data_IF_738970726500
#
_entry.id   IF_738970726500
#
_cell.length_a   1.000
_cell.length_b   1.000
_cell.length_c   1.000
_cell.angle_alpha   90.00
_cell.angle_beta   90.00
_cell.angle_gamma   90.00
#
_symmetry.space_group_name_H-M   'P 1'
#
loop_
_entity.id
_entity.type
_entity.pdbx_description
1 polymer ?
#
# COMPACT_ATOMS: atom_id res chain seq x y z
N UNK A 1 4.04 11.74 -79.38
CA UNK A 1 4.09 13.03 -78.64
C UNK A 1 2.62 13.34 -78.87
N UNK A 2 1.75 13.29 -78.06
CA UNK A 2 1.10 12.81 -77.05
C UNK A 2 0.07 12.09 -77.03
N UNK A 3 -0.09 11.08 -75.40
CA UNK A 3 -1.37 10.69 -75.16
C UNK A 3 -2.26 11.05 -73.98
N UNK A 4 -3.52 10.88 -74.60
CA UNK A 4 -4.64 11.90 -73.55
C UNK A 4 -4.64 10.81 -72.49
N UNK A 5 -4.77 11.59 -71.14
CA UNK A 5 -4.85 11.16 -70.10
C UNK A 5 -6.35 11.12 -69.31
N UNK A 6 -7.02 10.17 -69.20
CA UNK A 6 -7.98 9.75 -68.76
C UNK A 6 -8.73 8.48 -67.07
N UNK A 7 -8.40 8.73 -66.06
CA UNK A 7 -9.54 8.21 -64.80
C UNK A 7 -8.89 6.94 -64.87
N UNK A 8 -8.79 6.64 -63.58
CA UNK A 8 -8.96 5.08 -62.97
C UNK A 8 -9.73 5.30 -61.40
N UNK A 9 -10.60 4.20 -61.57
CA UNK A 9 -11.43 4.86 -60.24
C UNK A 9 -10.94 4.25 -58.99
N UNK A 10 -11.31 5.54 -57.79
CA UNK A 10 -10.48 5.45 -56.62
C UNK A 10 -10.62 4.33 -55.93
N UNK A 11 -10.22 3.73 -55.08
CA UNK A 11 -10.47 3.05 -54.31
C UNK A 11 -10.59 3.34 -52.54
N UNK A 12 -11.86 3.21 -52.28
CA UNK A 12 -12.60 3.70 -50.98
C UNK A 12 -11.59 2.67 -49.72
N UNK A 13 -11.23 3.45 -49.15
CA UNK A 13 -10.18 2.05 -47.95
C UNK A 13 -11.75 1.50 -47.14
N UNK A 14 -11.55 0.12 -46.58
CA UNK A 14 -12.98 -0.53 -45.87
C UNK A 14 -12.76 0.65 -44.19
N UNK A 15 -13.86 0.69 -44.00
CA UNK A 15 -13.83 1.49 -42.45
C UNK A 15 -13.26 0.79 -41.48
N UNK A 16 -12.67 0.88 -40.38
CA UNK A 16 -12.37 -0.25 -38.96
C UNK A 16 -13.23 -0.61 -38.77
N UNK A 17 -13.58 -1.99 -38.11
CA UNK A 17 -14.64 -2.74 -37.29
C UNK A 17 -14.61 -2.28 -36.41
N UNK A 18 -15.82 -2.05 -35.78
CA UNK A 18 -16.38 -1.66 -34.32
C UNK A 18 -15.66 -2.42 -33.51
N UNK A 19 -15.21 -2.19 -32.46
CA UNK A 19 -14.97 -3.20 -31.21
C UNK A 19 -16.14 -3.41 -30.67
N UNK A 20 -15.66 -4.64 -30.11
CA UNK A 20 -17.03 -5.34 -29.12
C UNK A 20 -16.52 -5.98 -28.17
N UNK A 21 -17.03 -5.35 -27.22
CA UNK A 21 -15.63 -6.28 -25.87
C UNK A 21 -16.48 -7.56 -25.54
N UNK A 22 -15.14 -8.58 -25.07
CA UNK A 22 -15.75 -9.72 -24.72
C UNK A 22 -17.06 -9.73 -23.37
N UNK A 23 -18.17 -10.69 -23.76
CA UNK A 23 -19.16 -10.52 -22.58
C UNK A 23 -18.38 -11.54 -21.35
N UNK A 24 -18.39 -11.00 -20.28
CA UNK A 24 -18.06 -11.89 -19.22
C UNK A 24 -19.04 -12.95 -18.98
N UNK A 25 -18.27 -14.32 -18.47
CA UNK A 25 -19.34 -15.32 -18.55
C UNK A 25 -18.80 -15.33 -16.66
N UNK A 26 -19.38 -15.64 -15.72
CA UNK A 26 -18.56 -16.06 -14.64
C UNK A 26 -18.29 -17.40 -14.56
N UNK A 27 -17.10 -17.45 -14.14
CA UNK A 27 -16.36 -18.93 -13.89
C UNK A 27 -17.42 -19.37 -12.56
N UNK A 28 -18.08 -19.91 -12.86
CA UNK A 28 -18.93 -20.64 -11.53
C UNK A 28 -17.65 -21.58 -10.87
N UNK A 29 -18.52 -21.22 -9.56
CA UNK A 29 -18.07 -21.77 -8.48
C UNK A 29 -18.29 -23.16 -8.09
N UNK A 30 -16.73 -23.66 -7.95
CA UNK A 30 -16.27 -25.42 -7.53
C UNK A 30 -16.98 -25.96 -6.61
N UNK A 31 -19.00 -26.12 -6.77
CA UNK A 31 -19.69 -26.96 -6.45
C UNK A 31 -18.79 -28.49 -6.14
N UNK A 32 -18.52 -29.09 -5.08
CA UNK A 32 -17.81 -30.29 -5.04
C UNK A 32 -18.90 -31.18 -5.29
N UNK A 33 -19.31 -31.44 -6.49
CA UNK A 33 -20.22 -32.65 -6.54
C UNK A 33 -19.16 -33.38 -7.01
N UNK A 34 -18.89 -34.98 -6.03
CA UNK A 34 -17.84 -36.01 -6.87
C UNK A 34 -19.39 -37.17 -5.79
N UNK A 35 -19.75 -37.83 -7.15
CA UNK A 35 -20.84 -38.63 -6.77
C UNK A 35 -20.27 -39.99 -5.82
N UNK A 36 -18.91 -40.00 -5.82
CA UNK A 36 -18.12 -41.37 -5.77
C UNK A 36 -18.11 -41.31 -3.77
N UNK A 37 -18.12 -40.68 -3.28
CA UNK A 37 -17.33 -40.66 -2.22
C UNK A 37 -18.76 -41.59 -0.68
N UNK A 38 -18.14 -42.70 -0.88
CA UNK A 38 -19.00 -43.48 0.42
C UNK A 38 -19.02 -43.08 1.85
N UNK A 39 -19.94 -42.67 2.75
CA UNK A 39 -20.15 -42.42 3.85
C UNK A 39 -19.32 -42.64 4.71
N UNK A 40 -18.63 -41.95 5.56
CA UNK A 40 -17.99 -42.79 6.98
C UNK A 40 -18.89 -42.31 7.82
N UNK A 41 -19.00 -43.51 8.87
CA UNK A 41 -20.03 -43.64 9.69
C UNK A 41 -20.02 -42.13 10.92
N UNK A 42 -20.96 -41.58 11.02
CA UNK A 42 -21.05 -40.30 12.43
C UNK A 42 -21.07 -41.06 13.92
N UNK A 43 -20.93 -40.52 14.84
CA UNK A 43 -21.47 -41.22 16.01
C UNK A 43 -22.09 -40.22 16.32
N UNK A 44 -23.19 -41.05 17.19
CA UNK A 44 -24.04 -40.87 17.58
C UNK A 44 -23.52 -40.02 19.12
N UNK A 45 -24.27 -38.43 19.19
CA UNK A 45 -23.88 -38.33 20.99
C UNK A 45 -25.09 -38.96 21.50
N UNK A 46 -24.96 -39.22 22.69
CA UNK A 46 -25.93 -39.41 23.81
C UNK A 46 -25.21 -38.79 25.22
N UNK A 47 -25.88 -38.19 25.69
CA UNK A 47 -25.83 -36.95 27.60
C UNK A 47 -25.72 -38.56 28.33
N UNK A 48 -25.27 -37.66 29.33
CA UNK A 48 -26.03 -38.41 30.71
C UNK A 48 -24.09 -38.75 31.78
N UNK A 49 -23.74 -37.88 32.89
CA UNK A 49 -24.01 -37.83 33.61
C UNK A 49 -22.58 -39.23 34.59
N UNK A 50 -21.47 -38.39 35.27
CA UNK A 50 -21.45 -39.35 36.18
C UNK A 50 -19.91 -39.47 36.54
N UNK A 51 -19.58 -38.54 37.82
CA UNK A 51 -18.54 -38.60 38.47
C UNK A 51 -17.49 -39.85 38.61
N UNK A 52 -16.46 -39.93 38.19
CA UNK A 52 -15.51 -40.61 39.18
C UNK A 52 -14.10 -40.19 38.86
N UNK A 53 -13.37 -39.96 39.90
CA UNK A 53 -11.86 -39.82 40.30
C UNK A 53 -11.25 -41.02 39.98
N UNK A 54 -10.51 -41.19 38.97
CA UNK A 54 -9.34 -42.17 39.36
C UNK A 54 -7.94 -41.41 38.38
N UNK A 55 -7.40 -42.25 39.64
CA UNK A 55 -6.02 -41.50 39.78
C UNK A 55 -5.15 -42.45 38.78
N UNK A 56 -4.07 -41.95 38.27
CA UNK A 56 -2.83 -43.34 37.27
C UNK A 56 -2.14 -42.85 37.07
N UNK A 57 -0.55 -43.17 37.53
CA UNK A 57 0.35 -42.42 37.85
C UNK A 57 1.79 -42.05 37.69
N UNK A 58 2.53 -41.42 38.43
CA UNK A 58 4.07 -40.63 37.77
C UNK A 58 4.65 -41.94 37.31
N UNK A 59 5.73 -41.95 36.16
CA UNK A 59 6.86 -42.13 36.12
C UNK A 59 7.63 -40.95 34.70
N UNK A 60 8.63 -40.49 35.41
CA UNK A 60 9.37 -41.02 35.96
C UNK A 60 11.11 -41.12 34.80
N UNK A 61 12.16 -39.80 34.64
CA UNK A 61 13.24 -40.25 34.11
C UNK A 61 13.73 -39.44 32.76
N UNK A 62 14.49 -39.31 32.60
CA UNK A 62 15.73 -38.01 32.97
C UNK A 62 15.64 -37.17 32.00
N UNK A 63 15.77 -36.01 33.01
CA UNK A 63 16.61 -35.02 31.59
C UNK A 63 17.64 -34.94 31.54
N UNK A 64 18.40 -34.43 30.15
CA UNK A 64 19.97 -34.62 29.47
C UNK A 64 19.67 -32.78 29.22
N UNK A 65 20.13 -31.71 30.59
CA UNK A 65 20.69 -30.60 30.31
C UNK A 65 22.01 -30.41 29.52
N UNK A 66 22.16 -29.83 28.50
CA UNK A 66 23.34 -29.59 27.67
C UNK A 66 23.26 -28.03 27.97
N UNK A 67 24.09 -27.60 29.06
CA UNK A 67 24.79 -26.42 29.11
C UNK A 67 26.04 -26.35 28.11
N UNK A 68 26.11 -25.03 26.91
CA UNK A 68 27.24 -24.91 26.27
C UNK A 68 27.36 -23.62 26.27
N UNK A 69 27.75 -22.83 27.10
CA UNK A 69 28.44 -21.13 26.66
C UNK A 69 29.09 -21.12 25.97
N UNK A 70 29.47 -20.57 24.93
CA UNK A 70 30.31 -20.08 24.43
C UNK A 70 30.67 -18.70 23.98
N UNK A 71 30.70 -17.38 25.07
CA UNK A 71 31.08 -16.10 24.45
C UNK A 71 31.86 -16.21 23.15
N UNK A 72 31.80 -15.22 22.06
CA UNK A 72 33.12 -14.73 21.14
C UNK A 72 33.02 -13.01 21.36
N UNK A 73 33.85 -12.38 22.22
CA UNK A 73 34.45 -11.37 21.73
C UNK A 73 33.70 -10.63 20.70
N UNK A 74 33.33 -9.09 21.08
CA UNK A 74 33.21 -7.83 20.38
C UNK A 74 34.80 -7.33 20.38
N UNK A 75 35.03 -6.86 19.06
CA UNK A 75 35.50 -5.13 18.20
C UNK A 75 36.00 -5.40 17.53
N UNK A 76 35.85 -4.51 16.64
CA UNK A 76 35.86 -3.89 15.55
C UNK A 76 36.00 -1.80 15.91
N UNK A 77 37.30 -1.87 15.89
CA UNK A 77 37.59 -0.09 16.59
C UNK A 77 37.30 0.72 14.71
N UNK A 78 36.87 1.29 14.64
CA UNK A 78 37.42 2.23 13.17
C UNK A 78 37.08 3.50 14.11
N UNK A 79 38.50 3.97 14.13
CA UNK A 79 39.20 5.36 14.43
C UNK A 79 39.75 6.07 13.39
N UNK A 80 39.42 6.77 12.39
CA UNK A 80 39.19 7.65 10.75
C UNK A 80 39.76 9.19 11.42
N UNK A 81 41.06 9.24 11.80
CA UNK A 81 41.36 10.69 12.26
C UNK A 81 41.93 11.12 10.79
N UNK A 82 40.91 12.38 10.47
CA UNK A 82 41.13 13.21 9.09
C UNK A 82 41.45 14.68 9.99
N UNK A 83 42.57 14.57 9.83
CA UNK A 83 43.16 15.67 10.46
C UNK A 83 43.68 16.64 9.09
N UNK A 84 43.62 18.13 8.60
CA UNK A 84 43.83 19.00 7.57
C UNK A 84 43.58 19.96 7.85
N UNK A 85 43.84 21.02 8.71
CA UNK A 85 44.76 22.16 8.50
C UNK A 85 44.95 22.63 7.50
N UNK A 86 44.37 23.87 7.11
CA UNK A 86 45.00 25.31 5.84
C UNK A 86 44.36 26.36 6.80
N UNK A 87 45.23 26.89 6.97
CA UNK A 87 45.82 28.30 7.68
C UNK A 87 45.39 29.47 6.89
N UNK A 88 44.23 29.98 7.84
CA UNK A 88 43.93 31.55 7.27
C UNK A 88 45.22 32.56 7.75
N UNK A 89 46.09 32.92 7.04
CA UNK A 89 46.58 34.26 7.72
C UNK A 89 46.67 34.87 6.06
N UNK A 90 46.17 36.10 6.42
CA UNK A 90 46.89 37.06 5.09
C UNK A 90 46.42 38.02 6.13
N UNK A 91 47.65 38.82 7.16
CA UNK A 91 47.64 40.19 7.49
C UNK A 91 48.05 40.95 6.36
N UNK A 92 47.42 42.53 6.18
CA UNK A 92 47.59 43.40 5.70
C UNK A 92 48.98 44.30 5.42
N UNK A 93 49.43 44.86 4.42
CA UNK A 93 50.03 46.04 3.96
C UNK A 93 49.67 47.16 3.14
N UNK A 94 48.88 48.21 3.72
CA UNK A 94 48.59 48.94 2.82
C UNK A 94 49.60 49.51 1.88
N UNK A 95 49.55 50.14 1.02
CA UNK A 95 50.70 51.35 0.36
C UNK A 95 49.61 52.55 -0.61
N UNK A 96 48.88 53.53 -0.40
CA UNK A 96 49.06 54.52 -1.12
C UNK A 96 50.02 55.43 -1.80
N UNK A 97 49.52 55.57 -3.04
CA UNK A 97 50.09 57.16 -3.73
C UNK A 97 48.50 56.56 -4.80
N UNK A 98 48.42 58.16 -4.72
CA UNK A 98 47.57 59.12 -5.89
C UNK A 98 48.54 59.42 -6.72
N UNK A 99 47.93 59.91 -8.03
CA UNK A 99 48.24 60.65 -8.86
C UNK A 99 46.98 60.90 -9.61
N UNK A 100 46.49 61.95 -10.10
CA UNK A 100 45.23 62.84 -10.74
C UNK A 100 45.88 62.67 -12.04
N UNK A 101 45.06 62.50 -13.50
CA UNK A 101 44.65 63.00 -14.26
C UNK A 101 43.09 63.02 -15.10
N UNK A 102 42.98 64.29 -15.36
CA UNK A 102 41.40 65.14 -15.42
C UNK A 102 41.38 64.25 -17.44
N UNK A 103 40.33 63.45 -17.50
CA UNK A 103 40.04 64.52 -19.00
C UNK A 103 38.54 63.65 -19.69
N UNK A 104 37.65 64.36 -19.07
CA UNK A 104 36.49 64.76 -19.87
C UNK A 104 36.01 63.73 -21.22
N UNK A 105 35.32 62.68 -21.18
CA UNK A 105 33.86 63.54 -22.76
C UNK A 105 33.15 62.00 -22.30
N UNK A 106 31.71 62.42 -22.49
CA UNK A 106 30.33 62.03 -22.34
C UNK A 106 30.01 60.52 -23.58
N UNK A 107 29.68 59.70 -23.45
CA UNK A 107 28.68 59.29 -23.62
C UNK A 107 28.37 58.10 -22.94
N UNK A 108 26.71 57.89 -23.06
CA UNK A 108 25.48 57.50 -22.67
C UNK A 108 25.81 56.31 -23.22
N UNK A 109 25.92 54.72 -22.66
CA UNK A 109 25.74 53.66 -23.35
C UNK A 109 24.35 52.63 -21.84
N UNK A 110 23.48 52.65 -22.08
CA UNK A 110 22.78 51.76 -21.62
C UNK A 110 22.70 50.17 -22.00
N UNK A 111 23.24 49.62 -21.63
CA UNK A 111 23.07 47.74 -21.37
C UNK A 111 22.71 47.62 -20.14
N UNK A 112 21.27 47.51 -19.97
CA UNK A 112 20.15 46.37 -19.24
C UNK A 112 21.18 45.12 -20.19
N UNK A 113 21.56 44.63 -19.41
CA UNK A 113 21.74 42.63 -19.35
C UNK A 113 21.16 42.50 -18.75
N UNK A 114 19.66 42.08 -18.49
CA UNK A 114 18.62 41.23 -17.64
C UNK A 114 19.72 39.53 -17.72
N UNK A 115 20.78 39.55 -17.04
CA UNK A 115 20.94 38.56 -16.81
C UNK A 115 20.10 37.59 -15.97
N UNK A 116 19.45 36.47 -16.70
CA UNK A 116 18.52 35.53 -16.11
C UNK A 116 19.06 35.02 -14.75
N UNK A 117 18.94 35.53 -13.69
CA UNK A 117 19.32 34.52 -12.44
C UNK A 117 18.34 33.01 -12.32
N UNK A 118 19.27 31.88 -12.61
CA UNK A 118 18.72 30.80 -12.49
C UNK A 118 17.55 30.46 -11.25
N UNK A 119 16.57 30.54 -11.47
CA UNK A 119 15.72 30.23 -10.39
C UNK A 119 15.12 28.99 -10.06
N UNK A 120 16.86 28.59 -9.94
CA UNK A 120 16.54 26.76 -8.79
C UNK A 120 15.59 26.85 -7.71
N UNK A 121 14.38 27.50 -7.66
CA UNK A 121 13.34 27.67 -6.32
C UNK A 121 13.27 26.25 -5.88
N UNK A 122 13.97 25.72 -4.89
CA UNK A 122 13.70 24.64 -4.00
C UNK A 122 12.13 24.15 -4.23
N UNK A 123 12.00 22.66 -4.71
CA UNK A 123 11.20 22.24 -4.88
C UNK A 123 10.12 22.35 -3.89
N UNK A 124 8.80 22.53 -3.57
CA UNK A 124 8.18 22.35 -2.15
C UNK A 124 7.51 20.81 -2.27
N UNK A 125 7.84 20.16 -1.02
CA UNK A 125 7.32 18.82 -1.00
C UNK A 125 5.83 18.86 -1.00
N UNK A 126 5.57 17.61 -1.34
CA UNK A 126 3.94 17.35 -1.66
C UNK A 126 3.67 17.64 -0.27
N UNK A 127 2.39 17.91 0.05
CA UNK A 127 1.50 17.44 1.02
C UNK A 127 1.03 16.56 0.88
N UNK A 128 0.82 15.81 2.14
CA UNK A 128 0.15 13.94 2.41
C UNK A 128 -1.07 13.91 1.45
N UNK A 129 -2.22 15.01 1.60
CA UNK A 129 -3.03 14.72 0.21
C UNK A 129 -2.59 14.42 -1.35
N UNK A 130 -1.88 15.36 -1.69
CA UNK A 130 -0.74 15.02 -2.90
C UNK A 130 -0.47 14.17 -3.21
N UNK A 131 0.38 13.74 -1.74
CA UNK A 131 1.09 12.44 -1.68
C UNK A 131 -0.04 11.32 -1.94
N UNK A 132 -1.15 10.90 -1.42
CA UNK A 132 -1.85 10.13 -1.30
C UNK A 132 -3.36 10.49 -2.62
N UNK A 133 -3.38 11.38 -3.81
CA UNK A 133 -3.39 11.26 -4.80
C UNK A 133 -2.68 10.85 -6.17
N UNK A 134 -1.18 10.69 -5.64
CA UNK A 134 -0.30 10.79 -6.56
C UNK A 134 -0.14 9.10 -7.14
N UNK A 135 -0.19 8.96 -8.47
CA UNK A 135 -0.11 7.72 -8.91
C UNK A 135 1.83 7.15 -9.04
N UNK A 136 2.37 5.90 -8.91
CA UNK A 136 3.91 6.15 -8.27
C UNK A 136 3.57 4.52 -9.28
N UNK A 137 4.51 4.75 -10.66
CA UNK A 137 4.81 3.61 -11.39
C UNK A 137 5.46 2.62 -11.03
N UNK A 138 4.92 1.31 -11.28
CA UNK A 138 5.07 0.00 -10.00
C UNK A 138 4.69 -1.04 -11.23
N UNK A 139 5.09 -2.06 -11.72
CA UNK A 139 4.74 -3.17 -12.70
C UNK A 139 3.91 -4.22 -11.83
N UNK A 140 3.04 -4.74 -12.71
CA UNK A 140 2.07 -5.39 -11.96
C UNK A 140 2.34 -6.88 -11.32
N UNK A 141 3.54 -6.99 -12.35
CA UNK A 141 4.72 -8.49 -11.73
C UNK A 141 5.74 -8.02 -11.52
N UNK A 142 5.86 -7.02 -10.48
CA UNK A 142 6.56 -6.61 -9.41
C UNK A 142 6.85 -7.63 -8.49
N UNK A 143 8.26 -7.65 -8.49
CA UNK A 143 9.17 -8.42 -7.05
C UNK A 143 9.82 -7.97 -6.04
N UNK A 144 9.79 -8.09 -5.16
CA UNK A 144 10.77 -7.35 -4.34
C UNK A 144 11.24 -8.71 -3.08
N UNK A 145 12.08 -8.32 -1.83
CA UNK A 145 13.00 -9.22 -0.98
C UNK A 145 12.07 -10.62 -0.74
N UNK A 146 10.52 -10.35 -0.39
CA UNK A 146 9.64 -10.92 0.56
C UNK A 146 10.33 -11.25 2.11
N UNK A 147 10.86 -10.26 2.40
CA UNK A 147 10.97 -9.82 3.66
C UNK A 147 10.41 -8.66 4.15
N UNK A 148 10.20 -8.43 5.44
CA UNK A 148 9.61 -7.25 5.66
C UNK A 148 10.01 -6.51 6.62
N UNK A 149 9.83 -4.62 6.84
CA UNK A 149 10.67 -3.81 8.05
C UNK A 149 9.21 -3.57 8.49
N UNK A 150 8.85 -3.42 9.90
CA UNK A 150 7.91 -2.65 10.21
C UNK A 150 8.31 -0.82 10.26
N UNK A 151 7.63 -0.27 9.73
CA UNK A 151 7.36 1.24 9.67
C UNK A 151 7.84 1.47 11.10
N UNK A 152 8.77 2.63 11.68
CA UNK A 152 8.95 2.89 13.06
C UNK A 152 7.80 3.83 13.34
N UNK A 153 7.97 4.40 14.87
CA UNK A 153 6.86 5.21 15.15
C UNK A 153 5.56 4.56 15.95
N UNK A 154 4.83 5.72 17.17
CA UNK A 154 3.99 4.80 17.20
C UNK A 154 2.57 6.26 17.29
N UNK A 155 1.41 6.05 16.99
CA UNK A 155 0.16 6.67 16.88
C UNK A 155 -1.08 6.17 17.78
N UNK A 156 -0.94 6.94 18.65
CA UNK A 156 -2.15 6.63 19.61
C UNK A 156 -3.41 6.29 18.82
N UNK A 157 -4.03 5.18 19.12
CA UNK A 157 -6.05 6.21 18.74
C UNK A 157 -6.35 6.56 19.58
N UNK A 158 -7.02 7.89 19.12
CA UNK A 158 -7.65 8.85 19.38
C UNK A 158 -9.37 8.79 20.32
N UNK A 159 -9.85 7.54 19.53
CA UNK A 159 -11.27 6.97 20.65
C UNK A 159 -11.12 6.34 21.96
N UNK A 160 -12.12 6.17 23.26
CA UNK A 160 -12.08 5.49 23.87
C UNK A 160 -12.55 3.96 24.20
N UNK A 161 -13.16 3.59 23.04
CA UNK A 161 -13.61 2.66 22.57
C UNK A 161 -12.60 1.08 22.84
N UNK A 162 -13.01 0.22 22.31
CA UNK A 162 -11.85 -1.02 22.05
C UNK A 162 -10.54 -0.61 21.54
N UNK A 163 -9.89 -1.15 22.19
CA UNK A 163 -7.80 -0.32 21.13
C UNK A 163 -7.95 -1.67 20.43
N UNK A 164 -7.59 -1.51 19.66
CA UNK A 164 -6.75 -2.60 18.43
C UNK A 164 -6.25 -1.96 18.60
N UNK A 165 -4.84 -3.02 18.92
CA UNK A 165 -3.06 -2.27 18.14
C UNK A 165 -2.96 -2.96 16.87
N UNK A 166 -2.02 -2.51 15.87
CA UNK A 166 -1.81 -2.97 14.82
C UNK A 166 -0.32 -1.99 14.32
N UNK A 167 0.18 -3.83 13.59
CA UNK A 167 1.64 -2.95 13.10
C UNK A 167 1.41 -2.32 11.50
N UNK A 168 2.30 -1.67 11.14
CA UNK A 168 2.78 -1.34 9.42
C UNK A 168 4.09 -2.07 8.96
N UNK A 169 3.75 -2.69 8.14
CA UNK A 169 5.10 -3.19 7.65
C UNK A 169 4.96 -3.37 6.33
N UNK A 170 6.38 -3.11 5.62
CA UNK A 170 6.42 -2.83 4.20
C UNK A 170 7.92 -3.63 3.75
N UNK A 171 7.13 -4.61 2.67
CA UNK A 171 8.43 -5.28 2.09
C UNK A 171 9.77 -4.55 1.84
N UNK A 172 11.24 -5.10 1.44
CA UNK A 172 12.31 -4.47 1.71
C UNK A 172 12.15 -4.47 0.24
N UNK A 173 12.63 -3.30 0.02
CA UNK A 173 13.31 -2.98 -1.57
C UNK A 173 11.90 -2.44 -2.14
N UNK A 174 10.78 -1.86 -1.86
CA UNK A 174 9.62 -1.77 -2.59
C UNK A 174 10.00 -0.50 -2.70
N UNK A 175 9.72 0.59 -3.96
CA UNK A 175 10.30 1.85 -4.15
C UNK A 175 8.49 2.62 -4.03
N UNK A 176 8.43 2.46 -2.76
CA UNK A 176 7.11 3.26 -2.19
C UNK A 176 7.66 3.87 -0.33
N UNK A 177 6.93 4.96 -0.64
CA UNK A 177 7.17 5.69 0.61
C UNK A 177 6.28 4.36 1.73
N UNK A 178 6.76 4.36 2.58
CA UNK A 178 6.00 3.22 3.98
C UNK A 178 5.70 3.98 4.98
N UNK A 179 6.27 5.63 5.13
CA UNK A 179 5.46 6.30 6.08
C UNK A 179 4.43 7.13 5.94
N UNK A 180 3.97 7.38 4.66
CA UNK A 180 3.34 7.73 3.86
C UNK A 180 2.20 6.66 3.83
N UNK A 181 2.52 5.23 3.96
CA UNK A 181 1.56 4.23 3.69
C UNK A 181 1.28 3.93 5.51
N UNK A 182 1.99 3.96 6.18
CA UNK A 182 1.26 3.79 7.65
C UNK A 182 0.76 5.37 8.24
N UNK A 183 1.13 6.47 7.84
CA UNK A 183 0.14 7.33 7.51
C UNK A 183 -0.83 7.82 7.29
N UNK A 184 -1.14 6.78 6.48
CA UNK A 184 -2.96 6.61 5.72
C UNK A 184 -3.27 5.31 6.08
N UNK A 185 -2.83 4.30 6.53
CA UNK A 185 -3.45 3.53 7.61
C UNK A 185 -4.03 3.80 8.69
N UNK A 186 -3.34 4.56 9.65
CA UNK A 186 -3.95 5.24 10.69
C UNK A 186 -4.75 6.45 10.52
N UNK A 187 -4.69 7.35 9.59
CA UNK A 187 -5.60 8.24 9.01
C UNK A 187 -6.82 7.43 8.66
N UNK A 188 -6.38 6.78 8.24
CA UNK A 188 -8.19 6.28 7.47
C UNK A 188 -9.11 5.18 8.41
N UNK A 189 -8.11 4.82 9.14
CA UNK A 189 -8.93 3.66 10.16
C UNK A 189 -9.35 4.47 11.40
N UNK A 190 -8.98 5.46 11.91
CA UNK A 190 -9.53 6.49 12.69
C UNK A 190 -10.34 7.41 12.15
N UNK A 191 -10.84 7.56 11.38
CA UNK A 191 -11.46 8.80 10.31
C UNK A 191 -13.42 8.49 10.65
N UNK A 192 -14.25 9.04 11.27
CA UNK A 192 -15.06 8.83 11.88
C UNK A 192 -16.15 8.09 11.63
N UNK A 193 -15.93 8.19 10.04
CA UNK A 193 -16.36 7.46 8.72
C UNK A 193 -15.82 5.80 8.37
N UNK A 194 -15.00 5.34 9.10
CA UNK A 194 -13.85 4.35 9.05
C UNK A 194 -15.03 3.24 10.35
N UNK A 195 -14.00 2.23 10.28
CA UNK A 195 -14.42 0.84 11.66
C UNK A 195 -14.47 1.60 13.23
N UNK A 196 -13.60 2.74 13.61
CA UNK A 196 -13.91 3.09 14.25
C UNK A 196 -15.31 3.67 14.94
N UNK A 197 -16.27 4.01 13.79
CA UNK A 197 -17.54 5.10 13.91
C UNK A 197 -18.34 5.12 15.38
N UNK A 198 -18.53 6.11 15.42
CA UNK A 198 -19.51 5.77 17.09
C UNK A 198 -18.72 5.88 18.51
N UNK A 199 -17.27 5.62 18.18
CA UNK A 199 -16.11 5.74 19.68
C UNK A 199 -16.41 4.46 20.01
N UNK A 200 -16.34 3.48 19.68
CA UNK A 200 -16.99 1.71 19.98
C UNK A 200 -15.30 1.28 19.69
N UNK A 201 -14.78 1.42 19.14
CA UNK A 201 -13.15 1.30 18.38
C UNK A 201 -12.21 2.23 18.53
N UNK A 202 -11.14 1.94 18.48
CA UNK A 202 -10.07 2.88 18.10
C UNK A 202 -9.02 1.97 17.47
N UNK A 203 -7.85 2.66 16.92
CA UNK A 203 -6.85 1.81 16.16
C UNK A 203 -5.62 2.29 16.81
N UNK A 204 -5.00 1.80 17.60
CA UNK A 204 -3.60 2.04 17.56
C UNK A 204 -2.43 1.88 16.79
N UNK A 205 -1.36 2.40 16.15
CA UNK A 205 0.02 1.56 15.51
C UNK A 205 0.85 1.83 16.43
N UNK A 206 1.38 0.72 16.70
CA UNK A 206 2.49 0.36 17.75
C UNK A 206 3.83 -0.15 16.47
N UNK A 207 5.21 0.19 16.77
CA UNK A 207 6.15 -0.14 16.55
C UNK A 207 6.70 -1.45 16.29
N UNK A 208 6.19 -2.52 17.56
CA UNK A 208 7.08 -3.80 17.75
C UNK A 208 5.48 -4.28 19.04
N UNK A 209 6.05 -5.47 19.40
CA UNK A 209 5.61 -5.68 20.44
C UNK A 209 4.14 -6.87 20.46
N UNK A 210 3.30 -6.74 20.58
CA UNK A 210 2.36 -7.47 20.81
C UNK A 210 0.83 -6.35 19.92
N UNK A 211 0.79 -6.86 18.63
CA UNK A 211 -0.07 -6.42 17.66
C UNK A 211 -1.23 -6.99 17.65
N UNK A 212 -2.56 -7.11 17.36
CA UNK A 212 -4.18 -8.03 16.75
C UNK A 212 -3.79 -8.30 15.43
N UNK A 213 -3.11 -7.56 14.80
CA UNK A 213 -2.67 -7.35 13.37
C UNK A 213 -1.32 -6.62 13.05
N UNK A 214 -1.37 -7.17 11.39
CA UNK A 214 -0.26 -6.46 10.83
C UNK A 214 -0.68 -6.04 9.22
N UNK A 215 -0.60 -4.40 8.93
CA UNK A 215 -0.92 -4.42 7.47
C UNK A 215 0.26 -4.25 6.64
N UNK A 216 0.12 -5.21 5.97
CA UNK A 216 1.83 -5.43 5.04
C UNK A 216 1.35 -4.77 3.40
N UNK A 217 2.68 -3.87 3.51
CA UNK A 217 2.57 -3.40 1.70
C UNK A 217 3.37 -4.66 1.68
N UNK A 218 3.31 -5.00 0.26
CA UNK A 218 3.99 -5.65 -0.66
C UNK A 218 3.85 -6.07 -1.66
N UNK A 219 4.79 -6.01 -2.54
CA UNK A 219 4.95 -6.54 -3.86
C UNK A 219 3.38 -7.69 -4.16
N UNK A 220 3.39 -7.54 -5.95
CA UNK A 220 2.51 -8.36 -6.04
C UNK A 220 2.69 -9.99 -6.28
N UNK A 221 3.96 -10.30 -6.32
CA UNK A 221 4.54 -11.60 -6.04
C UNK A 221 4.79 -12.25 -4.12
N UNK A 222 4.72 -11.30 -3.51
CA UNK A 222 4.86 -11.64 -2.59
C UNK A 222 3.25 -11.59 -1.76
N UNK A 223 2.59 -10.47 -2.25
CA UNK A 223 1.17 -10.47 -1.81
C UNK A 223 0.13 -11.75 -2.05
N UNK A 224 0.78 -11.98 -3.48
CA UNK A 224 0.28 -13.71 -3.76
C UNK A 224 0.43 -15.15 -2.85
N UNK A 225 1.87 -14.59 -2.58
CA UNK A 225 2.66 -15.61 -1.86
C UNK A 225 1.38 -15.67 -0.40
N UNK A 226 1.54 -14.51 0.07
CA UNK A 226 0.92 -14.76 1.48
C UNK A 226 -1.17 -15.16 1.41
N UNK A 227 -1.34 -14.01 0.46
CA UNK A 227 -2.99 -14.42 0.11
C UNK A 227 -3.14 -15.62 0.20
N UNK A 228 -2.39 -17.31 -0.89
CA UNK A 228 -2.78 -18.40 -0.92
C UNK A 228 -2.35 -18.97 0.32
N UNK A 229 -2.02 -18.39 1.29
CA UNK A 229 -2.22 -19.12 3.05
C UNK A 229 -3.15 -19.37 3.38
N UNK A 230 -4.04 -18.21 2.73
CA UNK A 230 -5.08 -18.27 3.43
C UNK A 230 -6.34 -19.35 2.14
N UNK A 231 -5.98 -20.06 0.97
CA UNK A 231 -6.43 -20.19 0.04
C UNK A 231 -6.94 -19.02 -1.25
N UNK A 232 -6.56 -18.03 -0.82
CA UNK A 232 -7.05 -16.87 -1.84
C UNK A 232 -5.70 -17.05 -2.90
N UNK A 233 -6.51 -17.01 -4.04
CA UNK A 233 -5.81 -16.96 -5.32
C UNK A 233 -5.98 -15.34 -5.78
N UNK A 234 -5.10 -14.59 -6.24
CA UNK A 234 -5.01 -12.93 -6.49
C UNK A 234 -4.28 -13.15 -8.05
N UNK A 235 -3.91 -13.81 -8.29
CA UNK A 235 -2.90 -14.11 -9.20
C UNK A 235 -3.10 -13.21 -10.86
N UNK A 236 -4.14 -13.20 -11.55
CA UNK A 236 -5.08 -12.47 -12.10
C UNK A 236 -5.46 -11.24 -12.12
N UNK A 237 -6.18 -11.08 -10.77
CA UNK A 237 -6.69 -9.80 -10.44
C UNK A 237 -5.64 -9.26 -9.62
N UNK A 238 -4.35 -9.08 -9.18
CA UNK A 238 -3.64 -8.38 -8.23
C UNK A 238 -4.80 -7.30 -7.34
N UNK A 239 -5.09 -8.61 -6.61
CA UNK A 239 -6.06 -7.88 -5.53
C UNK A 239 -5.66 -8.18 -3.99
N UNK A 240 -5.31 -7.12 -2.97
CA UNK A 240 -4.97 -7.04 -1.76
C UNK A 240 -5.97 -8.39 -0.93
N UNK A 241 -5.47 -8.83 0.20
CA UNK A 241 -6.40 -9.68 1.09
C UNK A 241 -6.02 -9.53 1.83
N UNK A 242 -7.28 -10.29 2.83
CA UNK A 242 -7.09 -10.63 4.40
C UNK A 242 -5.95 -12.06 4.68
N UNK A 243 -4.85 -12.24 4.66
CA UNK A 243 -4.67 -13.42 4.87
C UNK A 243 -4.95 -14.05 6.06
N UNK A 244 -5.76 -14.29 6.67
CA UNK A 244 -7.02 -14.51 7.61
C UNK A 244 -6.08 -15.81 8.68
N UNK A 245 -5.34 -16.77 7.74
CA UNK A 245 -4.47 -17.73 8.42
C UNK A 245 -3.40 -17.49 9.01
N UNK A 246 -3.12 -16.44 8.94
CA UNK A 246 -2.03 -15.55 9.57
C UNK A 246 -2.98 -13.79 10.16
N UNK A 247 -1.30 -13.43 10.86
CA UNK A 247 -1.57 -12.00 11.61
C UNK A 247 -1.91 -10.96 10.51
N UNK A 248 -1.64 -11.14 9.06
CA UNK A 248 -1.08 -9.93 8.25
C UNK A 248 -2.83 -9.98 7.07
N UNK A 249 -2.67 -8.40 7.04
CA UNK A 249 -3.64 -7.85 6.15
C UNK A 249 -2.39 -7.46 5.13
N UNK A 250 -2.65 -7.82 4.00
CA UNK A 250 -2.18 -7.92 2.80
C UNK A 250 -2.59 -6.59 1.48
N UNK A 251 -1.76 -5.95 1.64
CA UNK A 251 -1.87 -4.38 0.53
C UNK A 251 -1.05 -4.49 -0.48
N UNK A 252 -2.00 -4.94 -1.94
CA UNK A 252 -0.45 -5.31 -2.85
C UNK A 252 -0.23 -3.93 -3.39
N UNK A 253 1.04 -3.85 -3.07
CA UNK A 253 1.81 -2.42 -4.05
C UNK A 253 1.14 -2.02 -4.89
N UNK A 254 0.78 -3.10 -6.48
CA UNK A 254 0.63 -2.08 -7.42
C UNK A 254 -0.53 -1.47 -7.50
N UNK A 255 -2.06 -2.09 -6.60
CA UNK A 255 -2.67 -1.33 -6.42
C UNK A 255 -2.81 -0.04 -5.60
N UNK A 256 -1.79 -0.45 -4.58
CA UNK A 256 -2.01 1.36 -3.94
C UNK A 256 -1.36 2.63 -4.79
N UNK A 257 0.10 2.12 -5.96
CA UNK A 257 0.46 2.48 -6.63
C UNK A 257 -0.15 3.39 -7.55
N UNK A 258 -0.88 2.11 -8.13
CA UNK A 258 -1.70 2.53 -9.71
C UNK A 258 -3.30 2.63 -9.66
N UNK A 259 -3.88 2.05 -8.30
CA UNK A 259 -5.13 2.26 -7.96
C UNK A 259 -6.10 1.12 -9.13
N UNK A 260 -7.56 1.35 -9.35
CA UNK A 260 -8.27 0.60 -9.85
C UNK A 260 -8.85 1.53 -10.93
N UNK A 261 -9.08 0.88 -12.34
CA UNK A 261 -9.88 1.42 -13.46
C UNK A 261 -11.35 1.97 -12.83
N UNK A 262 -12.55 1.31 -12.08
CA UNK A 262 -13.62 1.45 -11.09
C UNK A 262 -13.22 2.89 -10.33
N UNK A 263 -12.44 3.53 -10.12
CA UNK A 263 -11.75 4.82 -9.12
C UNK A 263 -11.47 5.78 -10.30
N UNK A 264 -11.21 5.56 -11.39
CA UNK A 264 -10.13 6.49 -12.37
C UNK A 264 -9.11 7.05 -11.64
N UNK A 265 -9.40 8.33 -11.68
CA UNK A 265 -8.07 9.27 -11.31
C UNK A 265 -7.82 9.47 -9.49
N UNK A 266 -9.35 8.76 -9.37
CA UNK A 266 -9.63 8.94 -7.52
C UNK A 266 -8.63 8.51 -6.55
N UNK A 267 -7.57 8.58 -6.64
CA UNK A 267 -6.43 7.43 -5.85
C UNK A 267 -6.19 7.37 -4.28
N UNK A 268 -7.09 9.16 -4.07
CA UNK A 268 -6.71 9.47 -2.58
C UNK A 268 -8.09 8.16 -1.94
N UNK A 269 -9.35 8.38 -2.94
CA UNK A 269 -10.55 7.36 -2.26
C UNK A 269 -9.72 6.11 -2.24
N UNK A 270 -9.03 5.52 -3.55
CA UNK A 270 -8.93 4.17 -3.86
C UNK A 270 -8.52 3.53 -2.66
N UNK A 271 -7.13 4.53 -2.11
CA UNK A 271 -6.30 4.19 -1.13
C UNK A 271 -7.20 3.60 0.35
N UNK A 272 -7.75 4.57 0.40
CA UNK A 272 -8.83 4.62 1.35
C UNK A 272 -9.71 3.84 1.56
N UNK A 273 -10.38 3.18 0.63
CA UNK A 273 -11.43 1.80 0.22
C UNK A 273 -10.71 0.67 0.60
N UNK A 274 -9.69 0.20 -0.60
CA UNK A 274 -8.35 -0.56 0.08
C UNK A 274 -8.03 -0.57 1.49
N UNK A 275 -7.65 0.44 2.00
CA UNK A 275 -7.42 -0.19 3.64
C UNK A 275 -8.28 -0.29 4.66
N UNK A 276 -9.33 0.21 4.54
CA UNK A 276 -11.28 -0.23 4.61
C UNK A 276 -11.48 -1.43 4.71
N UNK A 277 -11.52 -1.88 3.40
CA UNK A 277 -11.66 -3.22 2.71
C UNK A 277 -11.10 -4.27 3.01
N UNK A 278 -9.66 -4.43 3.08
CA UNK A 278 -9.04 -5.84 3.58
C UNK A 278 -8.84 -5.62 5.49
N UNK A 279 -8.96 -4.36 6.11
CA UNK A 279 -9.13 -4.91 7.58
C UNK A 279 -10.51 -4.61 7.62
N UNK A 280 -11.97 -4.68 6.96
CA UNK A 280 -13.15 -4.86 7.29
C UNK A 280 -12.87 -6.53 7.26
N UNK A 281 -12.30 -7.03 6.00
CA UNK A 281 -11.99 -9.00 6.19
C UNK A 281 -11.56 -9.20 7.95
N UNK A 282 -10.38 -8.56 8.22
CA UNK A 282 -10.00 -8.75 9.63
C UNK A 282 -10.69 -8.22 10.51
N UNK A 283 -11.78 -7.81 10.43
CA UNK A 283 -12.79 -7.42 11.39
C UNK A 283 -13.94 -8.51 11.58
N UNK A 284 -13.92 -9.46 10.72
CA UNK A 284 -15.39 -10.40 10.65
C UNK A 284 -16.61 -9.93 9.11
N UNK A 285 -15.62 -9.26 8.55
CA UNK A 285 -16.99 -8.43 7.28
C UNK A 285 -16.69 -9.42 5.88
N UNK A 286 -17.62 -9.58 5.64
CA UNK A 286 -17.79 -10.35 4.40
C UNK A 286 -17.98 -9.45 2.72
N UNK A 287 -17.62 -10.30 1.46
CA UNK A 287 -18.30 -9.22 1.02
C UNK A 287 -19.65 -8.82 0.43
N UNK A 288 -19.94 -7.69 0.29
CA UNK A 288 -21.69 -7.09 0.11
C UNK A 288 -21.24 -7.03 -1.46
N UNK A 289 -22.52 -6.91 -2.08
CA UNK A 289 -23.24 -6.25 -3.02
C UNK A 289 -24.19 -5.16 -3.33
N UNK A 290 -23.85 -4.36 -4.20
CA UNK A 290 -24.54 -3.24 -4.73
C UNK A 290 -26.11 -3.46 -4.77
N UNK A 291 -26.66 -2.62 -4.01
CA UNK A 291 -28.29 -2.64 -3.67
C UNK A 291 -29.39 -2.06 -4.64
N UNK A 292 -28.42 -0.77 -5.02
CA UNK A 292 -29.28 -0.07 -5.74
C UNK A 292 -28.69 0.88 -6.55
N UNK A 293 -29.48 1.38 -7.63
CA UNK A 293 -28.39 1.84 -8.92
C UNK A 293 -28.27 2.92 -8.58
N UNK A 294 -27.40 3.96 -8.76
CA UNK A 294 -26.09 5.04 -8.53
C UNK A 294 -26.01 5.18 -6.96
N UNK A 295 -26.30 4.31 -5.83
CA UNK A 295 -25.83 4.59 -5.05
C UNK A 295 -24.69 4.63 -4.39
N UNK A 296 -24.03 4.94 -3.52
CA UNK A 296 -22.50 4.52 -3.02
C UNK A 296 -22.39 2.56 -2.65
N UNK A 297 -21.26 2.27 -3.23
CA UNK A 297 -21.14 0.61 -2.85
C UNK A 297 -20.79 1.00 -1.45
N UNK A 298 -21.03 -0.59 -1.35
CA UNK A 298 -20.94 -0.93 0.33
C UNK A 298 -19.20 -1.02 0.20
N UNK A 299 -18.48 -0.41 1.57
CA UNK A 299 -17.00 -0.50 1.40
C UNK A 299 -16.54 -2.35 1.17
N UNK A 300 -17.46 -3.08 1.43
CA UNK A 300 -17.28 -4.62 1.39
C UNK A 300 -17.73 -4.79 -0.10
N UNK A 301 -18.08 -4.31 -0.36
CA UNK A 301 -17.74 -4.41 -2.21
C UNK A 301 -16.54 -4.67 -2.89
N UNK A 302 -16.23 -5.56 -3.86
CA UNK A 302 -15.47 -6.10 -3.98
C UNK A 302 -14.89 -4.84 -5.18
N UNK A 303 -14.88 -3.31 -4.76
CA UNK A 303 -14.78 -2.04 -5.93
C UNK A 303 -13.35 -2.25 -6.64
N UNK A 304 -12.19 -2.80 -6.16
CA UNK A 304 -11.38 -3.11 -7.13
C UNK A 304 -11.57 -3.74 -8.78
N UNK A 305 -12.78 -4.72 -8.08
CA UNK A 305 -12.71 -5.66 -9.34
C UNK A 305 -14.08 -5.14 -10.20
N UNK A 306 -15.00 -4.53 -9.64
CA UNK A 306 -16.22 -3.69 -10.19
C UNK A 306 -17.33 -3.26 -9.58
N UNK A 307 -18.03 -2.49 -10.06
CA UNK A 307 -19.20 -1.54 -9.33
C UNK A 307 -20.48 -1.73 -9.65
N UNK A 308 -20.62 -2.84 -10.95
CA UNK A 308 -22.13 -3.20 -11.38
C UNK A 308 -21.96 -5.12 -10.65
N UNK A 309 -23.02 -5.60 -9.94
CA UNK A 309 -23.53 -6.39 -9.38
C UNK A 309 -24.94 -7.01 -9.90
N UNK A 310 -25.28 -8.06 -10.43
CA UNK A 310 -26.55 -8.33 -11.08
C UNK A 310 -27.70 -7.39 -11.73
N UNK A 311 -26.59 -6.58 -12.79
CA UNK A 311 -26.61 -5.45 -13.53
C UNK A 311 -27.37 -3.51 -12.82
N UNK A 312 -26.91 -3.96 -10.94
CA UNK A 312 -27.21 -2.65 -10.57
C UNK A 312 -25.64 -2.26 -10.84
N UNK A 313 -25.49 -0.95 -10.95
CA UNK A 313 -24.46 -0.09 -10.40
C UNK A 313 -24.36 0.85 -9.45
N UNK A 314 -23.31 0.83 -8.96
CA UNK A 314 -23.01 1.80 -7.26
C UNK A 314 -22.26 2.32 -8.03
N UNK A 315 -21.97 3.83 -7.26
CA UNK A 315 -20.81 4.51 -7.42
C UNK A 315 -19.96 4.15 -6.25
N UNK A 316 -18.20 4.54 -6.82
CA UNK A 316 -17.11 4.17 -5.63
C UNK A 316 -17.40 4.95 -4.31
N UNK A 317 -17.08 3.89 -3.33
CA UNK A 317 -17.25 5.01 -1.96
C UNK A 317 -16.19 4.02 -0.89
N UNK A 318 -15.48 5.13 -0.19
CA UNK A 318 -14.39 4.51 0.18
C UNK A 318 -14.71 4.30 2.01
N UNK A 319 -15.97 4.24 2.48
CA UNK A 319 -16.24 4.72 4.01
C UNK A 319 -17.21 3.49 4.33
N UNK A 320 -16.98 2.46 5.18
CA UNK A 320 -18.23 1.99 5.61
C UNK A 320 -19.66 2.75 6.34
N UNK A 321 -19.05 3.93 6.79
CA UNK A 321 -20.04 4.50 7.18
C UNK A 321 -20.14 6.41 6.45
N UNK A 322 -20.42 6.41 5.92
CA UNK A 322 -19.58 7.53 4.88
C UNK A 322 -20.63 9.12 5.22
N UNK A 323 -21.74 8.59 5.80
CA UNK A 323 -22.14 9.61 6.47
C UNK A 323 -21.78 10.43 7.51
N UNK A 324 -20.87 9.78 8.11
CA UNK A 324 -20.08 10.29 9.65
C UNK A 324 -20.68 9.93 10.85
N UNK A 325 -20.15 10.00 11.99
CA UNK A 325 -21.02 10.40 12.85
C UNK A 325 -21.54 11.67 13.35
#
# INVERSE_FOLDING_TARGET
>A
MYENSGSGPSGQAPAPAAYVPPVYVPSGDYGSDDPDRTPLPTPRGTGGGGNRRVAVPRSGGPARTVTGVAAAVVTAVLAVVVGGQVEDTAEGKAQARSADVERHRSDAASRSDSRPTPNGGAAVPLTYDQKMAKKYPLDAKAKASGTFESVGGHDRGPGKGEVLRYRVDVEKGLPLDGALFAEAVHKTLNDDRSWGHGGKRTFERVPSGDADFVVTLASPGTTHTWCAKSGLDTTQDNVSCDSAATDRVMINAYRWAQGAQTYGDQMHAYRQMLINHEVGHRLGRDHESCEKQGALAPVMMQQTKFLTTDGVTCRPNAWPFPKGG
#
